data_IF_109508947559
#
_entry.id   IF_109508947559
#
_cell.length_a   1.000
_cell.length_b   1.000
_cell.length_c   1.000
_cell.angle_alpha   90.00
_cell.angle_beta   90.00
_cell.angle_gamma   90.00
#
_symmetry.space_group_name_H-M   'P 1'
#
loop_
_entity.id
_entity.type
_entity.pdbx_description
1 polymer ?
#
# COMPACT_ATOMS: atom_id res chain seq x y z
N UNK A 1 30.53 -12.35 18.71
CA UNK A 1 29.16 -11.55 19.05
C UNK A 1 29.17 -10.27 18.30
N UNK A 2 30.18 -9.31 18.08
CA UNK A 2 30.17 -8.22 17.35
C UNK A 2 30.15 -8.22 15.88
N UNK A 3 30.94 -9.26 14.86
CA UNK A 3 30.06 -9.31 13.79
C UNK A 3 29.19 -9.51 13.27
N UNK A 4 28.72 -10.22 14.02
CA UNK A 4 26.81 -10.58 14.02
C UNK A 4 26.46 -8.70 14.10
N UNK A 5 26.65 -8.21 14.68
CA UNK A 5 26.35 -6.52 15.33
C UNK A 5 26.61 -6.01 13.97
N UNK A 6 27.81 -6.37 13.59
CA UNK A 6 27.81 -5.30 12.16
C UNK A 6 27.55 -5.60 11.19
N UNK A 7 26.74 -6.88 11.11
CA UNK A 7 26.17 -7.67 9.73
C UNK A 7 24.75 -7.47 9.92
N UNK A 8 24.04 -7.11 11.09
CA UNK A 8 22.63 -6.70 10.91
C UNK A 8 22.33 -5.07 10.34
N UNK A 9 23.52 -4.07 10.10
CA UNK A 9 23.10 -3.11 9.88
C UNK A 9 23.32 -3.29 8.51
N UNK A 10 23.72 -3.92 7.68
CA UNK A 10 23.26 -4.42 6.40
C UNK A 10 22.84 -5.10 6.23
N UNK A 11 21.80 -5.95 6.54
CA UNK A 11 20.70 -6.58 6.23
C UNK A 11 19.40 -6.03 6.88
N UNK A 12 19.26 -4.96 7.61
CA UNK A 12 18.08 -4.69 7.51
C UNK A 12 17.60 -3.57 7.16
N UNK A 13 18.13 -2.84 6.54
CA UNK A 13 18.07 -1.79 4.99
C UNK A 13 16.93 -2.64 3.89
N UNK A 14 17.44 -3.41 3.73
CA UNK A 14 17.16 -4.19 2.25
C UNK A 14 16.05 -5.62 2.77
N UNK A 15 16.00 -5.49 4.01
CA UNK A 15 15.27 -6.92 4.36
C UNK A 15 13.50 -5.82 5.09
N UNK A 16 14.05 -4.51 5.15
CA UNK A 16 12.81 -3.62 5.66
C UNK A 16 11.83 -3.13 4.37
N UNK A 17 13.18 -2.83 3.18
CA UNK A 17 12.34 -2.51 1.97
C UNK A 17 11.53 -4.05 1.40
N UNK A 18 12.13 -5.30 1.58
CA UNK A 18 11.35 -6.12 0.79
C UNK A 18 9.94 -6.43 1.71
N UNK A 19 10.03 -6.81 2.92
CA UNK A 19 8.86 -6.71 4.10
C UNK A 19 8.17 -5.65 3.53
N UNK A 20 8.46 -4.11 3.56
CA UNK A 20 7.53 -3.18 3.34
C UNK A 20 6.81 -3.06 1.71
N UNK A 21 7.26 -3.46 1.00
CA UNK A 21 7.18 -4.59 -0.59
C UNK A 21 5.94 -5.72 -0.20
N UNK A 22 6.27 -6.53 0.29
CA UNK A 22 5.06 -7.48 0.77
C UNK A 22 4.25 -6.49 1.35
N UNK A 23 3.95 -5.56 2.35
CA UNK A 23 3.59 -5.41 2.64
C UNK A 23 2.33 -4.29 2.23
N UNK A 24 2.57 -4.03 1.21
CA UNK A 24 1.77 -3.44 0.09
C UNK A 24 0.93 -4.35 -0.63
N UNK A 25 1.12 -5.32 -0.95
CA UNK A 25 0.90 -6.74 -1.73
C UNK A 25 -0.07 -7.23 -0.42
N UNK A 26 0.30 -7.23 0.41
CA UNK A 26 -0.54 -7.77 1.53
C UNK A 26 -0.78 -7.14 3.07
N UNK A 27 -1.91 -6.02 3.08
CA UNK A 27 -2.38 -4.89 3.81
C UNK A 27 -2.48 -5.17 5.08
N UNK A 28 -1.25 -5.69 5.69
CA UNK A 28 -1.35 -5.88 7.08
C UNK A 28 -0.22 -4.57 7.59
N UNK A 29 0.90 -4.45 6.71
CA UNK A 29 1.85 -3.48 7.49
C UNK A 29 1.71 -2.21 6.53
N UNK A 30 2.03 -1.38 7.21
CA UNK A 30 2.35 0.27 6.84
C UNK A 30 3.76 0.09 5.31
N UNK A 31 3.25 -0.47 4.49
CA UNK A 31 4.08 -0.71 3.55
C UNK A 31 5.22 0.14 2.79
N UNK A 32 5.19 1.08 2.06
CA UNK A 32 5.67 2.44 1.86
C UNK A 32 6.10 3.23 3.22
N UNK A 33 5.72 3.21 4.30
CA UNK A 33 6.82 3.50 5.30
C UNK A 33 7.36 2.59 5.93
N UNK A 34 7.95 1.22 5.81
CA UNK A 34 8.79 0.45 6.33
C UNK A 34 9.58 0.21 4.62
N UNK A 35 9.63 0.74 3.63
CA UNK A 35 10.47 0.99 2.80
C UNK A 35 11.52 2.15 3.03
N UNK A 36 10.63 3.47 3.07
CA UNK A 36 11.56 4.64 2.93
C UNK A 36 11.92 4.37 4.55
N UNK A 37 11.35 3.33 5.90
CA UNK A 37 12.30 3.60 6.86
C UNK A 37 13.48 2.95 6.65
N UNK A 38 13.36 1.23 5.63
CA UNK A 38 14.93 0.73 4.95
C UNK A 38 15.35 2.15 4.47
N UNK A 39 15.11 2.69 3.58
CA UNK A 39 15.94 3.63 3.33
C UNK A 39 16.67 4.85 4.13
N UNK A 40 15.70 4.76 4.92
CA UNK A 40 16.27 5.78 5.87
C UNK A 40 17.85 5.35 6.79
N UNK A 41 17.52 3.59 7.36
CA UNK A 41 18.18 3.03 7.59
C UNK A 41 19.73 3.09 7.12
N UNK A 42 19.81 2.50 5.92
CA UNK A 42 20.68 3.03 5.35
C UNK A 42 21.16 4.35 5.33
N UNK A 43 20.64 5.17 5.24
CA UNK A 43 21.15 6.74 5.14
C UNK A 43 22.30 7.05 5.62
N UNK A 44 21.24 6.19 6.84
CA UNK A 44 22.19 6.54 8.60
C UNK A 44 23.86 5.62 8.62
N UNK A 45 23.63 4.60 7.91
CA UNK A 45 24.82 4.07 7.61
C UNK A 45 25.82 3.85 6.80
N UNK A 46 25.48 4.44 5.91
CA UNK A 46 26.17 4.95 4.76
C UNK A 46 27.12 6.70 5.13
N UNK A 47 25.96 7.60 5.95
CA UNK A 47 26.50 8.88 6.48
C UNK A 47 27.16 9.38 5.12
N UNK A 48 26.41 9.75 4.20
CA UNK A 48 27.43 10.25 2.91
C UNK A 48 26.23 11.47 2.42
N UNK A 49 26.64 12.51 1.90
CA UNK A 49 25.63 13.38 1.44
C UNK A 49 24.84 13.06 0.28
N UNK A 50 25.06 11.84 -0.54
CA UNK A 50 24.56 11.40 -1.33
C UNK A 50 23.26 10.23 -1.25
N UNK A 51 23.79 9.67 0.52
CA UNK A 51 22.82 8.98 0.79
C UNK A 51 21.68 9.75 1.56
N UNK A 52 22.01 11.21 2.32
CA UNK A 52 21.15 11.91 3.04
C UNK A 52 20.02 12.40 1.53
N UNK A 53 20.87 12.72 0.05
CA UNK A 53 19.92 13.61 -0.96
C UNK A 53 18.74 12.46 -1.31
N UNK A 54 19.50 11.35 -1.55
CA UNK A 54 18.55 10.03 -2.18
C UNK A 54 17.18 9.65 -0.67
N UNK A 55 17.61 9.89 0.29
CA UNK A 55 16.67 9.41 1.54
C UNK A 55 15.20 10.65 1.28
N UNK A 56 16.19 12.18 1.09
CA UNK A 56 15.29 13.22 0.81
C UNK A 56 14.56 12.87 -0.65
N UNK A 57 14.63 12.88 -1.41
CA UNK A 57 14.10 12.09 -2.50
C UNK A 57 13.53 10.98 -2.80
N UNK A 58 13.59 10.11 -1.83
CA UNK A 58 12.42 9.10 -1.03
C UNK A 58 11.56 9.48 -0.48
N UNK A 59 11.70 10.38 0.33
CA UNK A 59 10.85 10.78 1.50
C UNK A 59 9.75 11.67 0.22
N UNK A 60 10.17 12.15 -0.38
CA UNK A 60 9.07 13.12 -1.76
C UNK A 60 8.68 12.30 -2.63
N UNK A 61 9.34 11.06 -2.83
CA UNK A 61 8.05 9.96 -3.99
C UNK A 61 7.17 9.39 -2.96
N UNK A 62 7.34 8.97 -1.38
CA UNK A 62 6.31 8.35 -1.04
C UNK A 62 5.37 9.51 -0.18
N UNK A 63 5.57 10.33 -0.06
CA UNK A 63 4.81 11.67 -0.30
C UNK A 63 4.06 12.20 -1.22
N UNK A 64 4.43 12.20 -2.42
CA UNK A 64 3.31 12.14 -4.04
C UNK A 64 2.68 10.63 -3.76
N UNK A 65 3.27 10.11 -4.07
CA UNK A 65 2.57 8.85 -3.65
C UNK A 65 1.71 8.73 -2.88
N UNK A 66 1.68 9.26 -1.47
CA UNK A 66 0.20 9.48 -0.51
C UNK A 66 -0.95 10.66 -1.41
N UNK A 67 -0.23 11.42 -1.68
CA UNK A 67 -0.90 12.72 -2.12
C UNK A 67 -1.80 12.20 -3.46
N UNK A 68 -0.82 11.20 -4.54
CA UNK A 68 -1.71 10.79 -5.77
C UNK A 68 -2.92 9.77 -5.45
N UNK A 69 -2.20 8.73 -4.10
CA UNK A 69 -3.81 7.96 -3.72
C UNK A 69 -4.95 8.96 -2.47
N UNK A 70 -4.82 9.80 -2.65
CA UNK A 70 -5.85 10.55 -2.51
C UNK A 70 -7.01 11.16 -3.38
N UNK A 71 -6.06 11.93 -4.27
CA UNK A 71 -6.62 12.48 -5.17
C UNK A 71 -7.15 11.72 -6.81
N UNK A 72 -6.25 10.72 -6.88
CA UNK A 72 -6.97 9.58 -7.67
C UNK A 72 -8.27 9.05 -7.77
N UNK A 73 -8.39 7.83 -6.26
CA UNK A 73 -9.29 7.33 -6.05
C UNK A 73 -10.50 8.34 -5.64
N UNK A 74 -10.19 9.38 -4.60
CA UNK A 74 -11.00 10.22 -4.51
C UNK A 74 -12.19 11.47 -5.18
N UNK A 75 -11.40 10.87 -6.45
CA UNK A 75 -12.23 11.85 -7.77
C UNK A 75 -13.35 11.11 -8.19
N UNK A 76 -13.36 9.49 -7.91
CA UNK A 76 -14.14 7.91 -8.57
C UNK A 76 -14.98 7.73 -7.75
N UNK A 77 -14.89 7.94 -6.56
CA UNK A 77 -16.00 7.50 -5.54
C UNK A 77 -16.70 8.48 -5.51
N UNK A 78 -17.03 9.70 -5.36
CA UNK A 78 -17.97 10.61 -5.79
C UNK A 78 -18.85 10.71 -7.21
N UNK A 79 -18.20 9.98 -8.47
CA UNK A 79 -18.54 9.94 -9.50
C UNK A 79 -19.67 8.59 -9.71
N UNK A 80 -19.02 7.42 -8.40
CA UNK A 80 -20.00 6.00 -8.92
C UNK A 80 -21.08 5.84 -7.75
N UNK A 81 -20.96 7.38 -6.98
CA UNK A 81 -22.71 7.11 -6.41
C UNK A 81 -23.11 6.32 -4.86
N UNK A 82 -21.84 5.79 -4.82
CA UNK A 82 -21.85 4.92 -3.28
C UNK A 82 -21.83 5.36 -2.18
N UNK A 83 -23.26 5.76 -1.54
CA UNK A 83 -23.50 6.32 -0.54
C UNK A 83 -22.41 5.75 0.81
N UNK A 84 -22.47 6.49 1.73
CA UNK A 84 -21.57 6.20 2.81
C UNK A 84 -22.02 5.04 3.46
N UNK A 85 -23.37 5.16 3.83
CA UNK A 85 -24.44 4.29 4.39
C UNK A 85 -23.92 2.70 3.95
N UNK A 86 -23.27 2.85 2.37
CA UNK A 86 -22.80 1.58 1.64
C UNK A 86 -21.96 1.01 2.42
N UNK A 87 -20.70 2.10 2.33
CA UNK A 87 -19.22 1.74 3.12
C UNK A 87 -19.05 1.27 4.73
N UNK A 88 -20.08 1.44 5.24
CA UNK A 88 -19.83 0.63 6.71
C UNK A 88 -20.04 -0.35 7.14
N UNK A 89 -21.20 -1.11 6.38
CA UNK A 89 -21.56 -2.51 6.33
C UNK A 89 -20.27 -3.73 5.29
N UNK A 90 -20.03 -2.44 4.35
CA UNK A 90 -18.57 -3.31 3.51
C UNK A 90 -17.21 -3.39 4.47
N UNK A 91 -17.06 -2.13 5.23
CA UNK A 91 -16.26 -1.98 5.73
C UNK A 91 -16.21 -3.15 7.22
N UNK A 92 -17.46 -3.48 7.30
CA UNK A 92 -17.46 -4.43 8.98
C UNK A 92 -17.15 -6.10 8.12
N UNK A 93 -17.83 -6.01 6.97
CA UNK A 93 -17.40 -7.27 6.44
C UNK A 93 -15.98 -7.60 5.90
N UNK A 94 -15.60 -6.78 5.46
CA UNK A 94 -14.21 -6.62 5.24
C UNK A 94 -13.44 -6.84 6.82
N UNK A 95 -13.83 -6.15 7.59
CA UNK A 95 -12.86 -6.34 9.17
C UNK A 95 -13.20 -8.43 9.35
N UNK A 96 -14.57 -8.66 9.28
CA UNK A 96 -15.07 -10.36 9.12
C UNK A 96 -14.53 -11.03 8.63
N UNK A 97 -14.12 -10.70 7.31
CA UNK A 97 -13.39 -11.60 6.39
C UNK A 97 -11.74 -11.27 6.58
N UNK A 98 -11.08 -10.51 6.66
CA UNK A 98 -10.08 -10.27 7.35
C UNK A 98 -9.47 -11.54 8.70
N UNK A 99 -10.45 -11.91 9.65
CA UNK A 99 -10.55 -12.43 10.43
C UNK A 99 -10.67 -13.78 9.86
N UNK A 100 -11.33 -14.46 8.90
CA UNK A 100 -11.57 -15.90 8.82
C UNK A 100 -10.84 -15.94 7.86
N UNK A 101 -10.17 -15.19 6.63
CA UNK A 101 -9.05 -15.58 5.87
C UNK A 101 -8.35 -14.36 6.03
N UNK A 102 -6.58 -14.52 6.80
CA UNK A 102 -5.99 -13.06 7.12
C UNK A 102 -5.70 -12.56 5.63
N UNK A 103 -5.75 -11.21 5.75
CA UNK A 103 -5.77 -10.44 4.38
C UNK A 103 -6.24 -10.47 3.21
N UNK A 104 -6.73 -11.48 2.55
CA UNK A 104 -7.45 -11.91 1.64
C UNK A 104 -8.94 -11.42 1.55
N UNK A 105 -9.38 -11.73 2.96
CA UNK A 105 -10.60 -11.52 3.67
C UNK A 105 -11.31 -10.46 3.60
N UNK A 106 -10.26 -9.34 4.30
CA UNK A 106 -10.42 -7.96 4.12
C UNK A 106 -11.04 -7.85 2.54
N UNK A 107 -10.90 -8.01 1.60
CA UNK A 107 -10.44 -7.56 0.40
C UNK A 107 -12.26 -8.51 -0.65
N UNK A 108 -11.81 -9.31 -0.15
CA UNK A 108 -13.52 -10.12 -0.33
C UNK A 108 -14.38 -10.15 0.69
N UNK A 109 -14.17 -9.56 1.66
CA UNK A 109 -15.21 -9.68 2.93
C UNK A 109 -15.95 -8.02 2.34
N UNK A 110 -15.17 -6.36 1.89
CA UNK A 110 -15.24 -5.20 1.45
C UNK A 110 -16.23 -5.74 0.29
N UNK A 111 -15.58 -6.15 -1.04
CA UNK A 111 -16.17 -6.61 -1.80
C UNK A 111 -17.76 -7.11 -1.88
N UNK A 112 -17.94 -8.51 -1.05
CA UNK A 112 -19.28 -8.88 -0.80
C UNK A 112 -20.02 -8.06 0.36
N UNK A 113 -19.06 -6.91 1.12
CA UNK A 113 -20.20 -6.41 1.91
C UNK A 113 -20.97 -4.91 0.95
N UNK A 114 -20.59 -4.32 0.33
CA UNK A 114 -20.68 -3.52 -1.60
C UNK A 114 -21.84 -4.47 -2.09
N UNK A 115 -21.63 -5.59 -2.54
CA UNK A 115 -22.72 -6.57 -3.11
C UNK A 115 -23.29 -6.81 -2.76
N UNK A 116 -23.73 -7.27 -1.16
CA UNK A 116 -24.77 -7.69 -0.96
C UNK A 116 -25.65 -6.50 -0.02
N UNK A 117 -25.28 -5.38 0.10
CA UNK A 117 -25.93 -4.08 0.65
C UNK A 117 -26.64 -3.13 -0.27
N UNK A 118 -26.16 -3.54 -1.66
CA UNK A 118 -26.66 -3.08 -3.33
C UNK A 118 -27.63 -4.13 -3.72
N UNK A 119 -27.24 -5.14 -3.83
CA UNK A 119 -28.40 -6.57 -4.45
C UNK A 119 -29.86 -6.60 -3.18
N UNK A 120 -29.19 -5.97 -2.09
CA UNK A 120 -30.47 -6.00 -1.18
C UNK A 120 -31.59 -4.68 -1.05
N UNK A 121 -30.91 -3.83 -1.92
CA UNK A 121 -31.93 -2.67 -2.80
C UNK A 121 -32.18 -2.75 -3.35
N UNK A 122 -32.55 -3.78 -4.19
CA UNK A 122 -33.34 -4.23 -5.47
C UNK A 122 -32.70 -3.79 -6.43
N UNK A 123 -31.16 -4.01 -6.62
CA UNK A 123 -30.33 -3.87 -7.94
C UNK A 123 -30.01 -5.02 -8.45
N UNK A 124 -30.24 -4.92 -9.62
CA UNK A 124 -30.00 -6.38 -10.60
C UNK A 124 -28.62 -7.11 -10.72
N UNK A 125 -28.62 -8.08 -10.67
CA UNK A 125 -27.58 -9.10 -10.50
C UNK A 125 -26.11 -8.21 -11.19
N UNK A 126 -26.35 -8.10 -12.99
CA UNK A 126 -25.95 -7.82 -13.79
C UNK A 126 -25.24 -6.13 -13.10
N UNK A 127 -25.51 -5.01 -12.87
CA UNK A 127 -25.23 -3.77 -11.80
C UNK A 127 -24.43 -4.12 -10.84
N UNK A 128 -24.61 -5.11 -9.69
CA UNK A 128 -24.14 -5.24 -8.60
C UNK A 128 -22.67 -5.32 -8.74
N UNK A 129 -22.53 -7.01 -9.89
CA UNK A 129 -21.40 -7.47 -10.40
C UNK A 129 -20.25 -6.01 -11.12
N UNK A 130 -21.33 -5.48 -11.73
CA UNK A 130 -20.17 -4.73 -12.76
C UNK A 130 -19.84 -3.24 -11.61
N UNK A 131 -20.48 -2.74 -10.31
CA UNK A 131 -20.23 -1.86 -9.46
C UNK A 131 -18.47 -3.02 -8.83
N UNK A 132 -18.97 -3.99 -8.21
CA UNK A 132 -17.62 -5.13 -7.68
C UNK A 132 -16.54 -4.70 -8.75
N UNK A 133 -16.48 -4.88 -10.20
CA UNK A 133 -15.76 -4.82 -11.14
C UNK A 133 -14.91 -3.28 -10.98
N UNK A 134 -15.80 -2.43 -10.91
CA UNK A 134 -15.21 -0.95 -10.48
C UNK A 134 -14.30 -0.76 -9.47
N UNK A 135 -15.19 -0.98 -8.28
CA UNK A 135 -14.24 -1.54 -6.66
C UNK A 135 -12.96 -2.28 -7.10
N UNK A 136 -13.09 -3.15 -7.54
CA UNK A 136 -11.66 -3.99 -7.71
C UNK A 136 -10.56 -3.28 -8.36
N UNK A 137 -10.68 -2.17 -9.46
CA UNK A 137 -10.18 -1.62 -10.42
C UNK A 137 -9.88 -0.41 -9.23
N UNK A 138 -10.50 -0.23 -8.75
CA UNK A 138 -9.78 1.19 -7.69
C UNK A 138 -8.92 0.48 -6.94
N UNK A 139 -9.16 -0.34 -6.11
CA UNK A 139 -8.05 -0.91 -5.51
C UNK A 139 -7.26 -1.64 -5.84
N UNK A 140 -7.31 -1.70 -7.00
CA UNK A 140 -5.51 -2.47 -7.80
C UNK A 140 -5.06 -0.92 -8.27
N UNK A 141 -6.14 0.11 -8.32
CA UNK A 141 -5.14 1.40 -8.97
C UNK A 141 -4.48 1.96 -7.84
N UNK A 142 -5.26 2.20 -6.41
CA UNK A 142 -4.76 2.48 -5.30
C UNK A 142 -3.38 1.75 -4.69
N UNK A 143 -3.53 0.10 -5.01
CA UNK A 143 -2.02 -0.40 -4.75
C UNK A 143 -0.95 -0.19 -5.90
N UNK A 144 -1.15 -0.15 -6.91
CA UNK A 144 -0.24 0.05 -7.96
C UNK A 144 -0.29 1.52 -7.52
N UNK A 145 -0.26 2.60 -7.13
CA UNK A 145 0.21 3.92 -6.99
C UNK A 145 1.38 3.62 -5.50
N UNK A 146 0.53 3.01 -4.87
CA UNK A 146 1.72 2.97 -3.29
C UNK A 146 2.94 1.87 -4.10
N UNK A 147 2.78 0.95 -4.48
CA UNK A 147 3.74 0.20 -5.20
C UNK A 147 4.75 0.90 -6.02
N UNK A 148 4.38 1.69 -7.00
CA UNK A 148 5.18 2.46 -7.61
C UNK A 148 6.07 3.29 -7.05
N UNK A 149 5.43 3.70 -6.28
CA UNK A 149 6.08 4.86 -5.32
C UNK A 149 7.46 4.06 -4.63
N UNK A 150 7.06 2.94 -4.02
CA UNK A 150 7.93 2.11 -2.79
C UNK A 150 8.71 1.30 -3.72
N UNK A 151 8.89 0.85 -5.16
CA UNK A 151 9.80 0.54 -6.12
C UNK A 151 10.90 2.12 -6.70
N UNK A 152 9.89 2.94 -6.71
CA UNK A 152 10.82 4.20 -7.32
C UNK A 152 11.88 4.05 -5.89
N UNK A 153 11.47 4.09 -4.41
CA UNK A 153 12.55 4.27 -3.45
C UNK A 153 13.22 2.95 -3.49
N UNK A 154 12.90 1.77 -3.67
CA UNK A 154 13.61 0.67 -3.46
C UNK A 154 14.96 1.24 -4.85
N UNK A 155 14.33 1.33 -6.02
CA UNK A 155 15.26 1.62 -7.23
C UNK A 155 16.45 2.65 -6.59
N UNK A 156 16.00 4.00 -5.65
CA UNK A 156 17.03 5.27 -5.27
C UNK A 156 18.50 4.31 -4.17
N UNK A 157 17.45 3.62 -3.40
CA UNK A 157 18.46 2.68 -2.95
C UNK A 157 19.19 1.56 -3.68
N UNK A 158 18.93 1.18 -4.42
CA UNK A 158 20.07 0.67 -5.62
C UNK A 158 20.98 1.03 -6.27
N UNK A 159 20.17 2.78 -6.41
CA UNK A 159 21.43 3.44 -7.02
C UNK A 159 22.52 3.83 -6.11
N UNK A 160 21.76 3.93 -4.91
CA UNK A 160 22.66 4.25 -3.89
C UNK A 160 24.08 3.42 -3.39
N UNK A 161 23.33 1.98 -3.23
CA UNK A 161 24.67 1.33 -3.16
C UNK A 161 25.86 0.93 -4.68
N UNK A 162 24.84 1.95 -5.75
CA UNK A 162 26.23 1.47 -6.48
C UNK A 162 27.05 2.77 -7.22
N UNK A 163 26.64 3.60 -6.13
CA UNK A 163 27.26 4.98 -6.44
C UNK A 163 28.02 5.42 -5.49
N UNK A 164 28.25 4.51 -4.40
CA UNK A 164 28.72 4.58 -2.73
C UNK A 164 29.28 3.49 -2.45
#
# INVERSE_FOLDING_TARGET
>A
MDALAGDVWIVLPPLLIVVGLVGIVIPVLPGLVLVVAGMFVWALTENSPAGWVLLGLSVLVAAAGFVLQYLVPGRRMKQQGVRTSTLLPALALAVVGFFVIPVVGAVVGFVLGIWLVETGRGSSRREAWGRTQHAVVAILQGWGIELAAALVVAGLYVVGLLVT
#
